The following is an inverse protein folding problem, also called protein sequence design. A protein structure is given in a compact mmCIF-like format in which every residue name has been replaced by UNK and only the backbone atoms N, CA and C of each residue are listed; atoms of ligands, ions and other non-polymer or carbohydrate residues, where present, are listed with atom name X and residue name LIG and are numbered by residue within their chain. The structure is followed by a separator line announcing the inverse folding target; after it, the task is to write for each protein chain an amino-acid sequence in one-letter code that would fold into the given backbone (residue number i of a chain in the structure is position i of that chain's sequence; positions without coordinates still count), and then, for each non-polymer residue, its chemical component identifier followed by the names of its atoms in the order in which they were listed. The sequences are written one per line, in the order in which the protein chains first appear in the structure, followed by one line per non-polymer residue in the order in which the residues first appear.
data_IF_313897551274
#
_entry.id   IF_313897551274
#
_cell.length_a   1.000
_cell.length_b   1.000
_cell.length_c   1.000
_cell.angle_alpha   90.00
_cell.angle_beta   90.00
_cell.angle_gamma   90.00
#
_symmetry.space_group_name_H-M   'P 1'
#
loop_
_entity.id
_entity.type
_entity.pdbx_description
1 polymer ?
#
# COMPACT_ATOMS: atom_id res chain seq x y z
N UNK A 1 -12.35 8.13 -16.59
CA UNK A 1 -11.52 8.27 -15.20
C UNK A 1 -11.13 7.04 -14.69
N UNK A 2 -10.27 6.04 -14.51
CA UNK A 2 -9.23 6.27 -13.59
C UNK A 2 -9.51 5.10 -12.28
N UNK A 3 -10.59 4.35 -12.85
CA UNK A 3 -10.69 3.38 -11.66
C UNK A 3 -9.99 3.19 -10.51
N UNK A 4 -8.83 2.57 -10.33
CA UNK A 4 -8.03 2.72 -9.70
C UNK A 4 -7.51 3.89 -8.87
N UNK A 5 -7.85 4.89 -9.53
CA UNK A 5 -7.47 6.37 -8.70
C UNK A 5 -8.89 6.23 -7.06
N UNK A 6 -10.05 5.98 -7.55
CA UNK A 6 -11.38 5.86 -7.00
C UNK A 6 -10.61 4.86 -5.71
N UNK A 7 -10.24 3.43 -6.44
CA UNK A 7 -10.13 2.72 -5.14
C UNK A 7 -9.36 2.44 -4.27
N UNK A 8 -8.38 2.99 -4.34
CA UNK A 8 -6.31 3.96 -3.32
C UNK A 8 -7.21 5.13 -2.68
N UNK A 9 -7.54 6.05 -3.13
CA UNK A 9 -8.43 6.92 -2.24
C UNK A 9 -9.41 6.06 -1.26
N UNK A 10 -10.43 5.95 -0.97
CA UNK A 10 -11.47 5.15 -0.83
C UNK A 10 -10.89 3.93 -0.04
N UNK A 11 -9.35 3.19 -0.48
CA UNK A 11 -8.94 2.51 0.22
C UNK A 11 -8.70 3.21 1.32
N UNK A 12 -7.39 4.19 1.63
CA UNK A 12 -6.70 5.12 2.25
C UNK A 12 -7.82 5.80 3.08
N UNK A 13 -8.68 5.97 3.14
CA UNK A 13 -9.72 6.65 3.81
C UNK A 13 -10.02 5.79 4.45
N UNK A 14 -10.68 4.21 4.18
CA UNK A 14 -11.14 3.27 5.04
C UNK A 14 -10.16 3.03 5.84
N UNK A 15 -8.76 2.42 5.27
CA UNK A 15 -7.42 2.34 6.25
C UNK A 15 -7.43 3.15 7.61
N UNK A 16 -7.84 4.48 7.19
CA UNK A 16 -7.61 5.08 8.13
C UNK A 16 -8.36 5.06 9.44
N UNK A 17 -9.57 4.73 8.93
CA UNK A 17 -10.29 4.57 10.47
C UNK A 17 -10.46 2.82 11.02
N UNK A 18 -9.36 2.46 10.16
CA UNK A 18 -9.09 1.12 10.85
C UNK A 18 -8.18 0.96 11.67
N UNK A 19 -7.09 2.00 11.64
CA UNK A 19 -5.72 1.98 12.39
C UNK A 19 -6.40 3.27 13.96
N UNK A 20 -5.44 2.31 14.81
CA UNK A 20 -5.32 2.50 16.19
C UNK A 20 -4.55 3.84 15.99
N UNK A 21 -5.32 5.08 17.06
CA UNK A 21 -4.74 6.40 16.75
C UNK A 21 -3.49 6.90 17.57
N UNK A 22 -2.55 5.64 17.08
CA UNK A 22 -1.22 5.62 17.34
C UNK A 22 -0.05 6.08 16.93
N UNK A 23 1.12 6.68 16.74
CA UNK A 23 2.05 7.21 16.36
C UNK A 23 3.01 5.60 15.25
N UNK A 24 2.83 5.09 15.88
CA UNK A 24 3.64 3.40 15.60
C UNK A 24 2.63 2.49 14.71
N UNK A 25 1.11 3.05 14.58
CA UNK A 25 0.46 2.47 13.50
C UNK A 25 0.80 2.93 11.85
N UNK A 26 0.70 1.28 11.42
CA UNK A 26 1.09 1.75 9.78
C UNK A 26 0.27 0.92 9.12
N UNK A 27 0.14 1.38 7.86
CA UNK A 27 -0.30 0.95 6.40
C UNK A 27 0.64 0.13 5.89
N UNK A 28 0.29 -1.32 5.54
CA UNK A 28 1.75 -1.46 4.40
C UNK A 28 0.82 -2.06 3.22
N UNK A 29 1.12 -1.30 1.74
CA UNK A 29 1.31 -1.34 0.48
C UNK A 29 2.27 -1.89 -0.16
N UNK A 30 2.36 -2.99 -0.51
CA UNK A 30 2.93 -4.10 -1.01
C UNK A 30 2.18 -4.22 -2.92
N UNK A 31 3.28 -3.43 -3.82
CA UNK A 31 2.80 -3.78 -5.21
C UNK A 31 4.15 -4.69 -6.12
N UNK A 32 3.75 -4.82 -6.70
CA UNK A 32 4.96 -5.23 -8.37
C UNK A 32 5.39 -3.95 -8.27
N UNK A 33 6.63 -4.31 -9.08
CA UNK A 33 7.43 -2.95 -9.75
C UNK A 33 7.14 -3.22 -11.60
N UNK A 34 6.48 -2.20 -12.16
CA UNK A 34 6.38 -2.10 -13.28
C UNK A 34 4.91 -2.02 -13.75
N UNK A 35 4.47 -1.77 -14.72
CA UNK A 35 3.07 -1.37 -15.28
C UNK A 35 2.40 -2.56 -14.95
N UNK A 36 1.00 -2.61 -14.80
CA UNK A 36 0.11 -1.18 -14.38
C UNK A 36 0.63 -0.64 -12.93
N UNK A 37 1.47 -1.11 -12.11
CA UNK A 37 0.72 -0.40 -11.00
C UNK A 37 2.05 1.20 -10.69
N UNK A 38 2.95 0.97 -11.48
CA UNK A 38 3.45 2.11 -11.33
C UNK A 38 2.91 3.59 -12.05
N UNK A 39 1.61 3.36 -12.55
CA UNK A 39 0.86 4.44 -13.21
C UNK A 39 -0.26 4.72 -11.74
N UNK A 40 -0.29 4.06 -10.88
CA UNK A 40 -1.06 4.19 -9.86
C UNK A 40 -0.45 4.98 -9.13
N UNK A 41 0.46 5.14 -8.83
CA UNK A 41 0.96 6.62 -8.34
C UNK A 41 0.74 6.42 -6.80
N UNK A 42 0.95 5.23 -6.26
CA UNK A 42 0.06 5.33 -4.62
C UNK A 42 0.71 6.21 -3.55
N UNK A 43 2.13 6.68 -3.60
CA UNK A 43 2.26 8.14 -3.08
C UNK A 43 1.55 9.44 -3.50
N UNK A 44 1.66 9.24 -4.50
CA UNK A 44 0.90 10.70 -5.11
C UNK A 44 -0.79 10.66 -4.36
N UNK A 45 -1.20 9.38 -4.58
CA UNK A 45 -2.46 8.87 -3.85
C UNK A 45 -2.95 9.16 -2.59
N UNK A 46 -1.70 8.56 -1.77
CA UNK A 46 -2.01 8.38 -0.26
C UNK A 46 -1.57 10.22 -0.04
N UNK A 47 -0.92 11.31 -0.71
CA UNK A 47 -0.76 12.37 -0.55
C UNK A 47 -1.52 13.01 -0.52
N UNK A 48 -2.27 12.98 -1.49
CA UNK A 48 -3.82 13.49 -2.16
C UNK A 48 -5.07 13.07 -1.53
N UNK A 49 -4.81 12.07 -0.77
CA UNK A 49 -5.79 11.76 0.31
C UNK A 49 -6.31 12.13 1.46
N UNK A 50 -7.41 13.14 1.78
CA UNK A 50 -7.74 13.65 2.18
C UNK A 50 -9.32 13.10 3.38
N UNK A 51 -9.10 13.56 4.68
CA UNK A 51 -10.60 13.00 5.47
C UNK A 51 -11.25 13.91 5.20
N UNK A 52 -12.62 13.60 5.81
CA UNK A 52 -14.16 14.02 5.28
C UNK A 52 -14.16 15.88 6.14
N UNK A 53 -12.88 16.42 6.83
CA UNK A 53 -12.64 17.96 7.26
C UNK A 53 -11.74 18.55 6.15
N UNK A 54 -11.71 18.01 4.92
CA UNK A 54 -10.43 17.92 3.88
C UNK A 54 -8.98 17.99 4.64
N UNK A 55 -8.57 17.57 5.76
CA UNK A 55 -7.20 17.35 6.58
C UNK A 55 -7.01 16.24 5.34
N UNK A 56 -5.42 16.51 5.14
CA UNK A 56 -3.92 15.54 4.55
C UNK A 56 -4.67 14.10 5.62
N UNK A 57 -4.36 12.80 5.06
CA UNK A 57 -4.98 11.92 6.05
C UNK A 57 -4.00 10.94 6.75
N UNK A 58 -2.75 10.71 5.69
CA UNK A 58 -1.48 10.13 5.48
C UNK A 58 -0.68 10.40 4.95
N UNK A 59 0.53 10.11 5.38
CA UNK A 59 2.20 10.26 4.85
C UNK A 59 2.96 8.77 4.63
N UNK A 60 3.51 8.65 3.73
CA UNK A 60 4.27 7.56 3.35
C UNK A 60 5.43 8.13 4.26
N UNK A 61 5.72 6.86 5.12
CA UNK A 61 7.37 7.15 5.74
C UNK A 61 8.64 6.45 5.00
N UNK A 62 8.09 5.19 4.45
CA UNK A 62 9.31 4.62 4.18
C UNK A 62 8.52 3.76 3.24
N UNK A 63 9.79 3.15 2.28
CA UNK A 63 9.53 2.68 1.11
C UNK A 63 10.62 1.37 0.87
N UNK A 64 10.50 -0.01 1.27
CA UNK A 64 11.09 -0.79 1.42
C UNK A 64 11.17 -1.85 0.27
N UNK A 65 12.12 -2.77 -0.55
CA UNK A 65 11.99 -3.53 -1.48
C UNK A 65 10.71 -4.87 -0.41
N UNK A 66 9.86 -5.10 -1.54
CA UNK A 66 9.06 -6.07 -0.71
C UNK A 66 9.82 -7.98 0.00
N UNK A 67 9.29 -7.62 0.92
CA UNK A 67 9.97 -9.01 1.73
C UNK A 67 8.69 -9.98 1.98
N UNK A 68 8.66 -11.20 1.92
CA UNK A 68 7.23 -11.99 2.45
C UNK A 68 7.19 -12.77 3.27
N UNK A 69 8.54 -12.80 3.97
CA UNK A 69 8.61 -13.47 5.05
C UNK A 69 8.62 -12.06 6.27
N UNK A 70 8.22 -10.93 6.05
CA UNK A 70 7.70 -10.48 7.08
C UNK A 70 6.18 -10.63 6.78
N UNK A 71 5.65 -11.26 6.57
CA UNK A 71 4.06 -11.41 6.19
C UNK A 71 3.64 -12.75 6.67
N UNK A 72 3.84 -13.17 7.88
CA UNK A 72 3.35 -14.59 7.29
C UNK A 72 2.16 -15.14 7.23
N UNK A 73 2.03 -16.19 6.58
CA UNK A 73 0.93 -16.50 6.10
C UNK A 73 0.50 -16.32 4.59
N UNK A 74 1.34 -15.32 3.90
CA UNK A 74 1.37 -14.74 2.77
C UNK A 74 1.48 -15.76 1.49
N UNK A 75 0.31 -15.97 0.52
CA UNK A 75 0.65 -17.21 -0.40
C UNK A 75 -0.48 -16.92 -1.50
N UNK A 76 -0.03 -15.65 -1.81
CA UNK A 76 -0.61 -15.01 -3.25
C UNK A 76 0.08 -15.04 -4.35
N UNK A 77 -0.76 -16.29 -5.56
CA UNK A 77 0.25 -17.19 -6.03
C UNK A 77 0.58 -15.75 -7.09
N UNK A 78 0.56 -14.88 -7.43
CA UNK A 78 1.35 -13.93 -8.33
C UNK A 78 2.46 -12.96 -7.94
N UNK A 79 2.62 -13.52 -6.49
CA UNK A 79 4.01 -12.17 -5.94
C UNK A 79 4.66 -13.65 -5.31
N UNK A 80 3.99 -15.32 -4.87
CA UNK A 80 4.53 -16.60 -4.92
C UNK A 80 5.16 -17.36 -5.66
N UNK A 81 4.91 -17.23 -7.02
CA UNK A 81 5.46 -17.39 -7.86
C UNK A 81 4.77 -18.69 -7.80
N UNK A 82 3.85 -19.64 -7.29
CA UNK A 82 3.47 -21.25 -7.06
C UNK A 82 2.23 -21.31 -8.25
N UNK A 83 2.74 -22.05 -8.87
CA UNK A 83 1.48 -22.99 -9.70
C UNK A 83 1.07 -21.73 -10.87
N UNK A 84 0.80 -20.56 -10.57
CA UNK A 84 0.50 -19.72 -11.93
C UNK A 84 1.80 -19.05 -12.89
N UNK A 85 2.99 -19.72 -12.65
CA UNK A 85 4.45 -19.05 -12.65
C UNK A 85 4.99 -19.64 -14.07
N UNK A 86 4.79 -20.93 -13.89
CA UNK A 86 5.21 -21.84 -14.52
C UNK A 86 4.64 -22.00 -16.16
N UNK A 87 3.52 -21.94 -15.78
CA UNK A 87 2.54 -21.77 -17.50
C UNK A 87 2.86 -20.10 -18.13
N UNK A 88 3.63 -19.88 -17.97
CA UNK A 88 3.56 -17.79 -18.23
C UNK A 88 4.99 -17.27 -18.04
N UNK A 89 5.96 -18.56 -17.83
CA UNK A 89 7.32 -17.90 -18.19
C UNK A 89 7.66 -16.82 -16.67
N UNK A 90 6.98 -16.67 -15.24
CA UNK A 90 7.12 -15.97 -14.03
C UNK A 90 7.83 -17.08 -13.26
N UNK A 91 9.25 -16.52 -13.01
CA UNK A 91 9.75 -17.43 -11.40
C UNK A 91 9.80 -16.34 -10.36
N UNK A 92 10.19 -16.83 -9.30
CA UNK A 92 10.83 -16.26 -7.92
C UNK A 92 11.27 -14.90 -8.10
N UNK A 93 12.30 -14.83 -9.07
CA UNK A 93 13.10 -14.07 -8.94
C UNK A 93 12.41 -12.89 -9.56
N UNK A 94 11.38 -12.92 -10.89
CA UNK A 94 10.68 -12.03 -11.88
C UNK A 94 9.39 -11.37 -11.26
N UNK A 95 8.91 -12.48 -10.23
CA UNK A 95 7.89 -11.84 -9.08
C UNK A 95 8.00 -11.17 -8.08
N UNK A 96 9.22 -11.10 -7.51
CA UNK A 96 9.65 -10.09 -6.21
C UNK A 96 10.70 -8.91 -6.91
N UNK A 97 11.55 -9.30 -7.96
CA UNK A 97 11.89 -8.52 -8.68
C UNK A 97 11.29 -7.30 -8.81
N UNK A 98 11.48 -6.14 -8.08
CA UNK A 98 11.01 -4.77 -8.37
C UNK A 98 9.83 -4.08 -7.46
N UNK A 99 9.26 -5.55 -6.78
CA UNK A 99 8.19 -5.23 -6.04
C UNK A 99 8.87 -4.66 -4.79
N UNK A 100 7.83 -3.08 -3.86
CA UNK A 100 8.35 -3.06 -2.99
C UNK A 100 6.84 -2.56 -2.25
N UNK A 101 7.13 -2.67 -1.01
CA UNK A 101 6.14 -2.44 0.15
C UNK A 101 6.29 -1.29 0.86
N UNK A 102 5.19 -0.38 0.31
CA UNK A 102 5.09 1.29 1.03
C UNK A 102 4.47 1.54 2.05
N UNK A 103 5.20 1.95 3.14
CA UNK A 103 4.43 2.16 4.70
C UNK A 103 4.02 3.27 4.77
N UNK A 104 2.62 3.33 5.05
CA UNK A 104 1.72 4.77 5.79
C UNK A 104 1.58 4.87 7.16
N UNK A 105 1.92 6.10 7.69
CA UNK A 105 1.17 6.39 8.24
C UNK A 105 0.61 7.68 8.68
N UNK A 106 -1.00 7.78 9.87
CA UNK A 106 -1.08 8.61 10.00
C UNK A 106 -0.61 9.85 9.85
N UNK A 107 -0.92 11.08 9.55
CA UNK A 107 -0.65 12.89 9.56
C UNK A 107 -0.82 12.97 11.06
N UNK A 108 0.04 13.65 11.81
CA UNK A 108 0.15 14.08 13.06
C UNK A 108 -1.22 15.18 13.05
N UNK A 109 -1.54 15.68 11.83
CA UNK A 109 -3.14 16.41 12.19
C UNK A 109 -3.99 15.41 12.19
N UNK A 110 -4.30 14.47 11.34
CA UNK A 110 -5.20 13.53 11.18
C UNK A 110 -5.26 12.74 13.00
N UNK A 111 -4.05 12.54 13.65
CA UNK A 111 -3.67 11.45 14.54
C UNK A 111 -4.32 12.24 15.79
N UNK A 112 -4.04 13.87 15.85
CA UNK A 112 -4.92 14.84 17.04
C UNK A 112 -6.11 14.64 16.96
N UNK A 113 -6.45 14.77 16.08
CA UNK A 113 -8.12 14.93 15.91
C UNK A 113 -9.03 13.91 16.43
N UNK A 114 -8.07 12.37 15.82
CA UNK A 114 -8.96 11.33 16.24
C UNK A 114 -8.38 11.13 18.08
N UNK A 115 -7.45 11.32 18.77
CA UNK A 115 -7.33 11.57 19.96
C UNK A 115 -8.45 12.06 20.75
N UNK A 116 -9.27 13.37 20.04
CA UNK A 116 -9.90 13.99 20.79
C UNK A 116 -11.50 13.79 20.64
#
# INVERSE_FOLDING_TARGET
VGGHQELLRDFFVGAASCLEPAAESEVHVSLRGGQPYDSWQVLQMAKATQGQDGLPLMRCDRSVPFCAEHFPGYGHCRTRGDAYAAARGFTDKNVVSGARTHVFKLRTEALRKLKT
#
